data_IF_226522383156
#
_entry.id   IF_226522383156
#
_cell.length_a   1.000
_cell.length_b   1.000
_cell.length_c   1.000
_cell.angle_alpha   90.00
_cell.angle_beta   90.00
_cell.angle_gamma   90.00
#
_symmetry.space_group_name_H-M   'P 1'
#
loop_
_entity.id
_entity.type
_entity.pdbx_description
1 polymer ?
#
# COMPACT_ATOMS: atom_id res chain seq x y z
N UNK A 1 -16.91 32.14 -7.58
CA UNK A 1 -16.62 30.39 -6.72
C UNK A 1 -14.69 30.85 -6.06
N UNK A 2 -15.02 30.43 -4.76
CA UNK A 2 -14.18 30.48 -4.04
C UNK A 2 -12.92 29.24 -4.55
N UNK A 3 -11.69 29.88 -4.36
CA UNK A 3 -10.49 28.85 -4.90
C UNK A 3 -10.37 27.60 -4.10
N UNK A 4 -10.35 26.68 -5.02
CA UNK A 4 -9.95 25.43 -3.86
C UNK A 4 -7.88 25.66 -3.09
N UNK A 5 -8.42 25.67 -2.38
CA UNK A 5 -7.35 25.55 -1.43
C UNK A 5 -6.43 24.37 -2.15
N UNK A 6 -4.97 24.73 -2.14
CA UNK A 6 -3.88 23.74 -2.34
C UNK A 6 -3.95 22.92 -1.64
N UNK A 7 -3.88 21.53 -2.15
CA UNK A 7 -3.83 20.37 -1.12
C UNK A 7 -2.07 20.15 -0.55
N UNK A 8 -2.10 20.46 0.58
CA UNK A 8 -0.81 20.45 1.61
C UNK A 8 0.16 19.44 1.32
N UNK A 9 1.59 19.66 1.07
CA UNK A 9 2.74 19.09 0.66
C UNK A 9 3.37 18.65 2.19
N UNK A 10 3.91 17.30 1.39
CA UNK A 10 4.80 16.99 2.83
C UNK A 10 5.87 18.19 2.82
N UNK A 11 6.17 17.71 4.44
CA UNK A 11 7.59 18.71 4.79
C UNK A 11 8.80 17.98 4.47
N UNK A 12 10.00 18.97 3.38
CA UNK A 12 11.09 18.40 3.52
C UNK A 12 11.80 17.40 4.86
N UNK A 13 11.18 17.52 5.69
CA UNK A 13 11.80 17.33 6.87
C UNK A 13 11.21 15.76 7.10
N UNK A 14 10.32 15.70 6.62
CA UNK A 14 9.71 14.51 6.86
C UNK A 14 10.09 13.32 5.91
N UNK A 15 10.19 14.28 4.70
CA UNK A 15 10.75 12.66 3.41
C UNK A 15 12.00 12.72 3.82
N UNK A 16 13.02 13.65 4.30
CA UNK A 16 14.39 13.05 4.54
C UNK A 16 14.62 12.44 5.93
N UNK A 17 13.17 12.43 7.14
CA UNK A 17 13.59 11.46 8.24
C UNK A 17 12.71 10.05 7.61
N UNK A 18 11.73 9.94 6.92
CA UNK A 18 11.61 8.74 6.12
C UNK A 18 12.38 7.87 5.24
N UNK A 19 13.20 8.82 4.38
CA UNK A 19 14.37 8.34 3.82
C UNK A 19 14.89 7.84 4.90
N UNK A 20 15.87 8.25 5.74
CA UNK A 20 16.03 7.65 6.93
C UNK A 20 15.71 6.58 7.63
N UNK A 21 14.31 6.39 7.20
CA UNK A 21 13.56 5.40 7.93
C UNK A 21 14.00 4.15 7.03
N UNK A 22 13.94 4.11 5.72
CA UNK A 22 14.22 3.10 4.71
C UNK A 22 15.35 1.92 4.71
N UNK A 23 15.80 3.50 5.26
CA UNK A 23 17.33 3.21 4.96
C UNK A 23 18.78 2.27 6.35
N UNK A 24 17.57 1.97 7.17
CA UNK A 24 18.00 1.75 8.85
C UNK A 24 17.96 0.47 8.96
N UNK A 25 17.55 -0.58 7.71
CA UNK A 25 18.00 -2.05 7.84
C UNK A 25 16.76 -2.53 7.90
N UNK A 26 15.60 -2.27 8.95
CA UNK A 26 14.07 -2.76 9.69
C UNK A 26 13.62 -3.19 8.66
N UNK A 27 12.77 -4.60 8.82
CA UNK A 27 11.86 -4.99 8.17
C UNK A 27 10.34 -3.91 7.99
N UNK A 28 10.48 -3.17 7.25
CA UNK A 28 9.47 -1.91 6.29
C UNK A 28 8.23 -2.32 5.92
N UNK A 29 7.10 -1.81 6.36
CA UNK A 29 6.32 -1.83 5.24
C UNK A 29 5.50 -0.33 5.31
N UNK A 30 5.61 0.19 3.90
CA UNK A 30 4.66 0.86 3.33
C UNK A 30 3.68 0.80 3.04
N UNK A 31 2.48 1.07 3.94
CA UNK A 31 1.14 1.24 4.11
C UNK A 31 0.54 1.95 3.00
N UNK A 32 0.02 1.60 1.96
CA UNK A 32 -0.38 2.58 0.61
C UNK A 32 -2.12 3.26 0.78
N UNK A 33 -2.40 3.82 0.99
CA UNK A 33 -3.65 4.92 0.95
C UNK A 33 -4.36 5.65 0.05
N UNK A 34 -5.54 5.91 -0.12
CA UNK A 34 -6.03 7.06 -1.17
C UNK A 34 -5.25 6.96 -2.64
N UNK A 35 -4.62 8.13 -2.98
CA UNK A 35 -3.66 8.16 -4.08
C UNK A 35 -2.85 7.49 -4.52
N UNK A 36 -1.75 7.07 -3.47
CA UNK A 36 -0.86 6.06 -3.43
C UNK A 36 -0.97 4.78 -3.72
N UNK A 37 -2.48 3.96 -3.99
CA UNK A 37 -2.68 3.23 -4.56
C UNK A 37 -3.39 3.34 -5.93
N UNK A 38 -3.21 4.62 -6.48
CA UNK A 38 -3.59 4.94 -8.20
C UNK A 38 -1.89 4.36 -8.98
N UNK A 39 -2.60 4.33 -10.39
CA UNK A 39 -1.23 4.46 -11.11
C UNK A 39 0.02 4.96 -11.05
N UNK A 40 0.25 5.89 -10.94
CA UNK A 40 1.54 6.89 -10.77
C UNK A 40 2.06 6.50 -9.10
N UNK A 41 1.26 6.85 -8.62
CA UNK A 41 1.22 6.70 -7.15
C UNK A 41 1.85 5.17 -6.77
N UNK A 42 1.57 3.83 -7.22
CA UNK A 42 1.90 2.95 -7.67
C UNK A 42 2.68 2.50 -7.58
N UNK A 43 3.31 3.44 -9.06
CA UNK A 43 4.42 3.13 -9.69
C UNK A 43 5.98 3.32 -9.06
N UNK A 44 5.64 4.90 -8.33
CA UNK A 44 6.49 5.41 -7.28
C UNK A 44 6.84 4.27 -6.17
N UNK A 45 5.61 4.21 -5.82
CA UNK A 45 5.51 3.03 -4.70
C UNK A 45 6.26 2.00 -4.95
N UNK A 46 6.29 1.66 -6.28
CA UNK A 46 6.87 -0.03 -6.78
C UNK A 46 8.59 0.58 -6.70
N UNK A 47 9.09 1.70 -6.99
CA UNK A 47 10.32 2.40 -7.32
C UNK A 47 10.97 2.33 -6.06
N UNK A 48 10.12 2.91 -5.06
CA UNK A 48 10.68 3.25 -3.76
C UNK A 48 10.94 1.79 -3.02
N UNK A 49 10.23 0.58 -3.27
CA UNK A 49 10.02 -0.80 -2.84
C UNK A 49 11.53 -1.39 -3.48
N UNK A 50 11.33 -1.29 -4.74
CA UNK A 50 12.43 -1.69 -5.34
C UNK A 50 14.12 -1.55 -4.92
N UNK A 51 13.95 0.17 -4.76
CA UNK A 51 15.14 0.50 -4.45
C UNK A 51 15.64 0.42 -2.52
N UNK A 52 14.73 0.20 -1.83
CA UNK A 52 15.12 -0.23 -0.53
C UNK A 52 14.03 -1.35 0.36
N UNK A 53 13.58 -2.41 -0.59
CA UNK A 53 13.73 -3.65 0.14
C UNK A 53 12.22 -3.40 0.72
N UNK A 54 11.28 -2.63 0.85
CA UNK A 54 10.47 -2.60 1.66
C UNK A 54 9.19 -2.92 0.95
N UNK A 55 8.20 -3.69 1.88
CA UNK A 55 7.18 -4.12 1.24
C UNK A 55 6.00 -3.65 1.02
N UNK A 56 5.16 -3.59 -0.13
CA UNK A 56 4.10 -2.88 -0.40
C UNK A 56 2.24 -3.31 0.21
N UNK A 57 2.17 -2.34 1.07
CA UNK A 57 0.65 -3.00 1.89
C UNK A 57 -0.50 -2.15 1.87
N UNK A 58 -1.48 -2.14 0.79
CA UNK A 58 -2.76 -1.64 0.68
C UNK A 58 -3.69 -1.38 2.02
N UNK A 59 -4.73 -0.82 2.17
CA UNK A 59 -5.36 -0.27 3.07
C UNK A 59 -6.42 -1.44 2.76
N UNK A 60 -7.23 -1.86 4.38
CA UNK A 60 -7.97 -3.25 3.86
C UNK A 60 -9.35 -2.73 3.04
N UNK A 61 -9.81 -1.78 3.00
CA UNK A 61 -10.81 -1.54 1.90
C UNK A 61 -10.44 0.46 1.07
N UNK A 62 -9.38 -0.18 0.03
CA UNK A 62 -8.94 1.13 -0.68
C UNK A 62 -10.42 1.58 -1.39
N UNK A 63 -10.80 2.39 -1.85
CA UNK A 63 -11.73 2.93 -2.98
C UNK A 63 -11.48 2.75 -3.84
N UNK A 64 -9.82 3.02 -4.40
CA UNK A 64 -9.50 2.81 -5.63
C UNK A 64 -8.57 1.76 -5.68
N UNK A 65 -7.85 0.69 -6.47
CA UNK A 65 -6.67 0.12 -6.30
C UNK A 65 -6.33 -0.05 -7.85
N UNK A 66 -5.15 0.45 -8.35
CA UNK A 66 -4.92 -0.06 -9.60
C UNK A 66 -4.49 -1.42 -9.46
N UNK A 67 -5.12 -2.45 -10.00
CA UNK A 67 -4.25 -4.02 -10.08
C UNK A 67 -4.39 -4.31 -11.81
N UNK A 68 -3.87 -5.78 -11.62
CA UNK A 68 -4.01 -6.45 -12.99
C UNK A 68 -2.74 -6.84 -13.52
N UNK A 69 -2.76 -7.29 -15.02
CA UNK A 69 -1.16 -7.44 -15.45
C UNK A 69 -0.51 -6.51 -15.90
N UNK A 70 0.79 -6.24 -15.43
CA UNK A 70 1.52 -5.04 -15.74
C UNK A 70 1.44 -4.15 -14.61
N UNK A 71 1.05 -4.26 -13.72
CA UNK A 71 0.62 -3.78 -12.12
C UNK A 71 1.21 -4.00 -11.52
N UNK A 72 2.29 -2.80 -9.98
CA UNK A 72 2.77 -3.12 -8.89
C UNK A 72 2.09 -3.78 -8.22
N UNK A 73 2.17 -4.83 -7.88
CA UNK A 73 1.54 -5.68 -6.31
C UNK A 73 1.32 -5.53 -5.08
N UNK A 74 0.34 -5.18 -4.48
CA UNK A 74 0.63 -4.68 -2.82
C UNK A 74 -0.74 -5.69 -2.60
N UNK A 75 -0.34 -6.10 -1.04
CA UNK A 75 -1.13 -7.09 -0.22
C UNK A 75 -1.93 -6.15 0.75
N UNK A 76 -3.61 -6.52 0.54
CA UNK A 76 -4.25 -5.61 1.40
C UNK A 76 -4.28 -5.98 2.88
N UNK A 77 -4.36 -5.25 3.88
CA UNK A 77 -4.13 -5.45 5.07
C UNK A 77 -5.55 -6.30 5.45
N UNK A 78 -5.62 -7.71 6.18
CA UNK A 78 -6.61 -8.23 6.53
C UNK A 78 -7.85 -7.59 7.16
N UNK A 79 -8.83 -8.17 6.83
CA UNK A 79 -9.87 -7.35 7.65
C UNK A 79 -10.15 -7.70 9.57
N UNK A 80 -10.02 -8.82 9.76
CA UNK A 80 -10.09 -9.63 11.06
C UNK A 80 -8.44 -9.37 11.64
N UNK A 81 -9.02 -9.12 12.82
CA UNK A 81 -7.62 -8.89 13.66
C UNK A 81 -7.02 -9.50 13.55
N UNK A 82 -7.62 -10.54 14.53
CA UNK A 82 -6.32 -11.65 14.09
C UNK A 82 -5.52 -11.98 12.96
N UNK A 83 -5.88 -12.25 11.78
CA UNK A 83 -5.16 -12.06 10.34
C UNK A 83 -4.62 -10.84 10.29
N UNK A 84 -4.80 -9.92 10.79
CA UNK A 84 -3.76 -8.62 10.52
C UNK A 84 -2.66 -8.50 11.44
N UNK A 85 -2.78 -9.19 12.49
CA UNK A 85 -2.24 -9.32 13.89
C UNK A 85 -0.97 -10.32 13.29
N UNK A 86 -1.53 -11.37 12.48
CA UNK A 86 -0.20 -12.32 12.10
C UNK A 86 0.70 -11.47 10.83
N UNK A 87 -0.57 -10.54 9.83
CA UNK A 87 -0.40 -10.15 8.66
C UNK A 87 1.19 -9.23 9.12
N UNK A 88 1.24 -8.33 9.80
CA UNK A 88 1.74 -7.69 10.87
C UNK A 88 3.24 -7.71 11.61
N UNK A 89 3.45 -9.02 12.08
CA UNK A 89 4.10 -10.22 12.98
C UNK A 89 5.13 -9.39 12.14
N UNK A 90 5.81 -9.28 10.74
CA UNK A 90 7.52 -9.39 10.03
C UNK A 90 7.51 -8.31 9.93
N UNK A 91 6.70 -7.11 10.51
CA UNK A 91 7.05 -6.09 10.79
C UNK A 91 7.77 -5.09 11.55
N UNK A 92 8.70 -4.69 11.43
CA UNK A 92 9.45 -3.81 12.80
C UNK A 92 8.88 -2.27 12.60
N UNK A 93 8.58 -1.81 11.48
CA UNK A 93 8.38 -0.46 11.28
C UNK A 93 7.21 -0.54 10.23
N UNK A 94 6.10 0.68 10.31
CA UNK A 94 5.11 0.45 9.29
C UNK A 94 5.72 1.99 8.60
N UNK A 95 5.26 2.12 7.39
CA UNK A 95 5.48 4.02 7.38
C UNK A 95 4.01 3.91 5.97
N UNK A 96 3.46 5.11 6.87
CA UNK A 96 2.16 5.11 6.07
C UNK A 96 1.93 6.50 5.33
N UNK A 97 1.20 6.16 3.91
CA UNK A 97 1.62 6.65 2.98
C UNK A 97 0.34 7.32 2.39
N UNK A 98 -0.49 8.37 3.10
CA UNK A 98 -1.62 8.46 2.48
C UNK A 98 -2.62 7.76 2.69
N UNK A 99 -2.72 7.07 3.85
CA UNK A 99 -3.35 5.70 4.87
C UNK A 99 -3.14 6.59 6.06
N UNK A 100 -4.18 6.02 6.64
CA UNK A 100 -4.51 6.03 8.58
C UNK A 100 -3.97 4.83 9.25
N UNK A 101 -3.62 4.94 10.28
CA UNK A 101 -3.02 3.43 11.62
C UNK A 101 -4.06 3.01 11.14
N UNK A 102 -3.75 1.22 10.93
CA UNK A 102 -4.47 0.17 10.65
C UNK A 102 -5.36 0.10 12.32
N UNK A 103 -6.57 0.39 12.11
CA UNK A 103 -7.31 -0.31 13.35
C UNK A 103 -8.66 -1.23 13.17
N UNK A 104 -9.05 -1.97 14.33
CA UNK A 104 -9.89 -3.09 14.19
C UNK A 104 -11.31 -2.13 13.94
N UNK A 105 -11.94 -3.00 12.95
CA UNK A 105 -13.34 -2.10 12.78
C UNK A 105 -14.14 -2.41 13.81
N UNK A 106 -14.38 -2.86 14.75
CA UNK A 106 -14.98 -3.09 15.90
C UNK A 106 -14.45 -3.03 17.27
N UNK A 107 -14.41 -2.48 18.19
CA UNK A 107 -14.13 -2.61 19.52
C UNK A 107 -14.98 -4.23 20.40
N UNK A 108 -13.92 -5.29 20.38
CA UNK A 108 -14.23 -6.19 21.26
C UNK A 108 -13.37 -6.36 22.71
N UNK A 109 -14.21 -6.86 23.75
CA UNK A 109 -13.93 -6.31 25.11
C UNK A 109 -12.74 -7.59 25.32
N UNK A 110 -11.66 -7.11 25.58
CA UNK A 110 -9.78 -7.63 26.10
C UNK A 110 -9.66 -7.81 24.52
N UNK A 111 -10.01 -6.44 23.45
CA UNK A 111 -9.11 -7.12 22.52
C UNK A 111 -8.47 -6.05 22.30
N UNK A 112 -7.29 -5.46 21.48
CA UNK A 112 -6.58 -4.27 21.36
C UNK A 112 -7.44 -3.74 20.17
N UNK A 113 -7.62 -2.19 19.83
CA UNK A 113 -7.94 -1.44 19.20
C UNK A 113 -6.79 -1.42 17.87
N UNK A 114 -5.94 -1.33 17.72
CA UNK A 114 -5.02 -1.32 16.82
C UNK A 114 -4.34 -2.81 16.52
N UNK A 115 -4.21 -2.97 15.21
CA UNK A 115 -3.98 -3.99 14.11
C UNK A 115 -1.99 -4.15 14.39
N UNK A 116 -1.49 -3.32 14.48
CA UNK A 116 -0.36 -3.53 14.68
C UNK A 116 0.47 -4.23 15.78
N UNK A 117 1.37 -4.85 16.31
CA UNK A 117 2.37 -5.26 17.60
C UNK A 117 2.48 -3.85 18.40
N UNK A 118 2.04 -4.19 19.32
CA UNK A 118 2.59 -2.59 20.53
C UNK A 118 4.31 -2.35 19.87
N UNK A 119 5.33 -3.59 19.43
CA UNK A 119 6.86 -2.86 19.18
C UNK A 119 6.83 -2.26 17.46
N UNK A 120 5.76 -2.78 16.79
CA UNK A 120 5.76 -2.21 15.42
C UNK A 120 5.96 -0.56 15.75
N UNK A 121 6.79 0.17 15.28
CA UNK A 121 7.29 1.50 14.82
C UNK A 121 5.87 2.11 14.17
N UNK A 122 4.90 2.91 13.90
CA UNK A 122 4.76 4.21 12.83
C UNK A 122 4.98 5.33 12.56
N UNK A 123 5.08 5.54 11.77
CA UNK A 123 5.36 6.71 11.11
C UNK A 123 4.43 7.22 9.96
N UNK A 124 3.94 8.38 9.86
CA UNK A 124 2.98 9.39 8.99
C UNK A 124 3.86 9.71 7.86
N UNK A 125 4.25 9.44 7.08
CA UNK A 125 4.31 10.07 6.23
C UNK A 125 3.68 11.43 5.43
N UNK A 126 2.96 10.81 4.78
CA UNK A 126 1.94 11.47 4.51
C UNK A 126 0.22 11.02 4.86
N UNK A 127 -0.93 12.20 5.64
CA UNK A 127 -2.18 11.37 5.25
C UNK A 127 -2.41 11.64 3.97
N UNK A 128 -3.71 11.20 4.06
CA UNK A 128 -4.98 11.46 2.83
C UNK A 128 -4.97 12.68 2.61
N UNK A 129 -5.01 13.63 3.16
CA UNK A 129 -5.34 15.28 3.14
C UNK A 129 -4.20 15.55 2.14
N UNK A 130 -3.13 15.11 2.19
CA UNK A 130 -2.16 15.59 1.29
C UNK A 130 -1.49 15.42 0.13
N UNK A 131 -0.89 16.44 -0.77
CA UNK A 131 -0.76 15.74 -1.90
C UNK A 131 0.24 14.72 -1.92
N UNK A 132 -0.22 13.26 -1.67
CA UNK A 132 0.59 11.94 -1.74
C UNK A 132 1.47 11.95 -2.70
N UNK A 133 0.90 12.32 -4.01
CA UNK A 133 1.68 11.72 -5.44
C UNK A 133 2.72 12.37 -5.05
N UNK A 134 2.98 13.99 -5.09
CA UNK A 134 4.35 14.63 -4.82
C UNK A 134 4.70 13.95 -4.00
N UNK A 135 4.64 13.79 -2.36
CA UNK A 135 5.07 13.66 -1.49
C UNK A 135 6.13 11.96 -1.97
N UNK A 136 5.48 10.91 -2.63
CA UNK A 136 5.78 9.91 -3.27
C UNK A 136 7.39 10.20 -4.37
N UNK A 137 6.93 11.13 -4.87
CA UNK A 137 8.00 11.62 -5.86
C UNK A 137 9.27 12.26 -5.66
N UNK A 138 8.71 13.05 -4.20
CA UNK A 138 10.18 13.70 -3.66
C UNK A 138 10.75 12.70 -2.63
N UNK A 139 10.15 11.41 -2.38
CA UNK A 139 10.58 10.70 -1.23
C UNK A 139 11.38 9.60 -2.17
N UNK A 140 10.88 9.52 -3.30
CA UNK A 140 11.78 8.26 -4.47
C UNK A 140 12.80 9.35 -4.80
N UNK A 141 13.38 10.61 -5.10
CA UNK A 141 14.31 11.36 -5.83
C UNK A 141 15.00 10.90 -4.28
N UNK A 142 14.66 11.62 -2.65
CA UNK A 142 15.81 11.30 -2.06
C UNK A 142 16.04 10.06 -1.42
N UNK A 143 15.70 8.84 -1.54
CA UNK A 143 16.23 7.44 -1.98
C UNK A 143 17.13 7.28 -3.21
N UNK A 144 16.86 8.07 -3.80
CA UNK A 144 17.76 7.07 -5.50
C UNK A 144 17.00 6.05 -6.13
N UNK A 145 15.69 6.23 -6.15
CA UNK A 145 14.71 5.22 -6.61
C UNK A 145 14.02 5.90 -8.43
N UNK A 146 14.52 7.21 -8.10
CA UNK A 146 13.83 7.60 -9.58
C UNK A 146 13.83 6.57 -11.07
N UNK A 147 15.11 6.38 -11.41
CA UNK A 147 15.87 5.10 -11.97
C UNK A 147 15.30 3.58 -11.77
N UNK A 148 14.66 3.46 -10.69
CA UNK A 148 14.88 1.78 -10.34
C UNK A 148 13.41 1.13 -11.09
N UNK A 149 13.64 0.33 -11.53
CA UNK A 149 12.03 -0.79 -12.40
C UNK A 149 11.48 -1.88 -11.23
N UNK A 150 10.02 -1.81 -10.86
CA UNK A 150 9.53 -2.59 -10.28
C UNK A 150 9.22 -3.86 -10.52
N UNK A 151 8.92 -5.00 -9.95
CA UNK A 151 8.31 -5.75 -10.73
C UNK A 151 6.85 -5.82 -10.87
N UNK A 152 6.06 -6.44 -11.49
CA UNK A 152 5.15 -5.85 -12.26
C UNK A 152 4.13 -7.58 -12.56
N UNK A 153 2.96 -7.42 -11.58
CA UNK A 153 2.04 -8.81 -11.85
C UNK A 153 2.03 -9.32 -13.13
N UNK A 154 2.39 -10.46 -13.47
CA UNK A 154 1.73 -11.27 -14.63
C UNK A 154 0.13 -11.70 -15.06
N UNK A 155 0.35 -11.34 -16.28
CA UNK A 155 -1.11 -12.44 -16.39
C UNK A 155 -1.46 -13.59 -15.87
N UNK A 156 -2.52 -13.98 -15.02
CA UNK A 156 -3.03 -15.31 -14.94
C UNK A 156 -3.62 -15.93 -16.04
N UNK A 157 -3.16 -17.03 -16.74
CA UNK A 157 -4.15 -17.63 -17.73
C UNK A 157 -4.88 -18.68 -17.23
N UNK A 158 -5.75 -18.91 -16.54
CA UNK A 158 -6.42 -20.01 -15.98
C UNK A 158 -6.86 -21.12 -16.99
N UNK A 159 -7.65 -22.35 -16.37
CA UNK A 159 -7.72 -23.02 -18.01
C UNK A 159 -9.04 -22.89 -17.73
N UNK A 160 -9.81 -22.70 -18.94
CA UNK A 160 -10.87 -22.74 -19.46
C UNK A 160 -12.11 -23.37 -18.21
N UNK A 161 -13.45 -22.94 -17.18
CA UNK A 161 -14.13 -23.33 -16.30
C UNK A 161 -15.05 -24.50 -17.12
N UNK A 162 -15.09 -25.90 -16.44
CA UNK A 162 -16.09 -26.53 -16.80
C UNK A 162 -16.94 -26.94 -15.54
N UNK A 163 -18.40 -27.59 -15.88
CA UNK A 163 -18.96 -28.24 -14.70
C UNK A 163 -20.25 -26.61 -14.08
N UNK A 164 -20.17 -27.21 -13.05
CA UNK A 164 -21.71 -25.99 -12.20
C UNK A 164 -21.19 -24.65 -12.55
N UNK A 165 -22.24 -23.65 -12.64
CA UNK A 165 -21.67 -21.97 -12.46
C UNK A 165 -21.70 -22.03 -10.69
N UNK A 166 -20.46 -21.58 -10.97
CA UNK A 166 -19.78 -20.82 -9.28
C UNK A 166 -19.32 -20.11 -9.14
N UNK A 167 -19.02 -19.19 -8.12
CA UNK A 167 -18.40 -17.61 -8.08
C UNK A 167 -17.20 -17.78 -8.52
N UNK A 168 -16.66 -18.97 -8.56
CA UNK A 168 -14.67 -18.91 -9.03
C UNK A 168 -15.11 -19.20 -10.48
N UNK A 169 -15.76 -20.41 -11.30
CA UNK A 169 -15.85 -20.57 -12.74
C UNK A 169 -16.71 -19.25 -13.31
N UNK A 170 -17.55 -18.17 -12.30
CA UNK A 170 -17.55 -16.92 -13.92
C UNK A 170 -16.36 -16.12 -13.15
N UNK A 171 -15.66 -16.18 -12.25
CA UNK A 171 -14.44 -15.35 -12.10
C UNK A 171 -13.65 -15.41 -13.29
N UNK A 172 -13.23 -16.73 -13.03
CA UNK A 172 -12.26 -17.73 -14.29
C UNK A 172 -12.68 -17.35 -15.75
N UNK A 173 -13.86 -17.12 -16.41
CA UNK A 173 -14.47 -16.72 -17.66
C UNK A 173 -14.26 -15.31 -17.90
N UNK A 174 -14.70 -14.54 -16.79
CA UNK A 174 -14.78 -12.99 -16.91
C UNK A 174 -13.15 -12.42 -17.23
N UNK A 175 -12.02 -13.50 -16.13
CA UNK A 175 -10.38 -13.07 -16.51
C UNK A 175 -10.34 -13.68 -17.84
N UNK A 176 -10.87 -14.37 -18.59
CA UNK A 176 -10.23 -15.15 -20.10
C UNK A 176 -10.38 -14.20 -21.02
N UNK A 177 -11.63 -13.63 -21.02
CA UNK A 177 -12.17 -12.55 -22.04
C UNK A 177 -12.60 -11.71 -21.75
N UNK A 178 -12.10 -11.08 -20.96
CA UNK A 178 -12.22 -9.28 -20.21
C UNK A 178 -10.79 -8.76 -21.52
N UNK A 179 -11.07 -7.90 -21.86
CA UNK A 179 -10.70 -6.92 -23.18
C UNK A 179 -9.34 -6.81 -22.44
#
# INVERSE_FOLDING_TARGET
>A
MAAAMPTPRVAPTTVAATAALLANGRRTGLLLGAHALRDEGLELAGRIAAKTGTQLLGETFPARLARGEGRVQVQLVPYFLELARQFFADYEQIILVGALPPVSTFAYQHSPTHKLPPECETWQFASPDHDVLAGLQELAEAVGASGETTARGERLAPPAPAGPLTGSSIGQSISLLMP
#
